data_IF_373809763584
#
_entry.id   IF_373809763584
#
_cell.length_a   1.000
_cell.length_b   1.000
_cell.length_c   1.000
_cell.angle_alpha   90.00
_cell.angle_beta   90.00
_cell.angle_gamma   90.00
#
_symmetry.space_group_name_H-M   'P 1'
#
loop_
_entity.id
_entity.type
_entity.pdbx_description
1 polymer ?
#
# COMPACT_ATOMS: atom_id res chain seq x y z
N UNK A 1 -19.15 2.63 9.64
CA UNK A 1 -19.86 4.05 9.13
C UNK A 1 -18.86 4.68 7.70
N UNK A 2 -19.57 5.35 7.37
CA UNK A 2 -18.57 6.21 5.93
C UNK A 2 -17.79 7.43 6.06
N UNK A 3 -16.54 7.56 6.34
CA UNK A 3 -16.12 8.55 6.78
C UNK A 3 -15.24 8.93 5.32
N UNK A 4 -15.28 10.45 5.31
CA UNK A 4 -13.98 10.75 4.61
C UNK A 4 -12.92 10.25 4.65
N UNK A 5 -11.92 10.13 4.20
CA UNK A 5 -10.57 9.42 4.28
C UNK A 5 -9.79 10.57 4.80
N UNK A 6 -9.63 11.95 4.61
CA UNK A 6 -8.76 12.65 5.39
C UNK A 6 -9.43 12.86 6.75
N UNK A 7 -10.26 12.49 6.78
CA UNK A 7 -10.31 12.30 8.69
C UNK A 7 -10.00 10.95 9.41
N UNK A 8 -9.63 10.49 8.90
CA UNK A 8 -8.97 8.74 9.31
C UNK A 8 -7.34 8.73 9.70
N UNK A 9 -7.02 8.70 10.76
CA UNK A 9 -5.57 8.48 11.09
C UNK A 9 -4.70 7.73 10.24
N UNK A 10 -3.44 8.11 9.74
CA UNK A 10 -3.00 6.96 9.61
C UNK A 10 -2.74 6.03 10.27
N UNK A 11 -2.18 4.70 9.60
CA UNK A 11 -2.01 3.86 10.83
C UNK A 11 -3.34 3.22 10.95
N UNK A 12 -4.36 3.31 10.39
CA UNK A 12 -5.83 2.87 10.79
C UNK A 12 -6.23 2.24 9.52
N UNK A 13 -6.89 0.71 9.25
CA UNK A 13 -7.16 0.42 8.42
C UNK A 13 -8.91 0.70 8.11
N UNK A 14 -9.12 0.52 6.85
CA UNK A 14 -10.67 0.62 6.45
C UNK A 14 -11.01 0.12 5.27
N UNK A 15 -12.06 -0.13 4.83
CA UNK A 15 -13.06 -1.07 3.81
C UNK A 15 -12.79 -0.02 2.61
N UNK A 16 -12.31 -0.46 1.50
CA UNK A 16 -12.33 -0.17 0.12
C UNK A 16 -12.63 -0.48 -0.26
N UNK A 17 -13.77 -1.04 -1.38
CA UNK A 17 -14.73 -1.93 -2.06
C UNK A 17 -14.50 -3.14 -1.58
N UNK A 18 -14.72 -2.89 -0.26
CA UNK A 18 -14.79 -4.87 0.29
C UNK A 18 -13.48 -5.05 0.63
N UNK A 19 -12.38 -4.72 0.11
CA UNK A 19 -10.84 -4.84 -0.14
C UNK A 19 -10.01 -4.08 1.53
N UNK A 20 -9.60 -4.89 2.64
CA UNK A 20 -8.77 -4.05 3.50
C UNK A 20 -7.76 -3.20 3.65
N UNK A 21 -7.64 -2.40 3.80
CA UNK A 21 -6.78 -1.13 3.29
C UNK A 21 -6.21 -0.21 4.57
N UNK A 22 -4.70 -0.11 4.13
CA UNK A 22 -4.19 0.40 5.59
C UNK A 22 -4.05 2.33 4.93
N UNK A 23 -4.26 3.33 6.08
CA UNK A 23 -4.33 4.39 6.05
C UNK A 23 -2.37 4.96 5.91
N UNK A 24 -1.59 5.49 4.67
CA UNK A 24 -0.44 5.17 5.02
C UNK A 24 -0.12 7.20 5.23
N UNK A 25 -0.67 7.87 4.33
CA UNK A 25 0.10 9.26 4.21
C UNK A 25 -1.71 10.29 3.64
N UNK A 26 -1.56 11.16 4.18
CA UNK A 26 -2.59 12.35 3.83
C UNK A 26 -1.45 13.23 3.05
N UNK A 27 -1.30 13.15 1.50
CA UNK A 27 -1.03 14.10 0.99
C UNK A 27 -1.41 15.42 0.23
N UNK A 28 -0.93 15.87 -0.26
CA UNK A 28 -2.15 17.22 -0.96
C UNK A 28 -2.70 17.21 -2.01
N UNK A 29 -2.47 15.90 -2.75
CA UNK A 29 -2.78 15.24 -4.23
C UNK A 29 -3.70 14.50 -3.74
N UNK A 30 -4.18 13.91 -2.41
CA UNK A 30 -4.65 12.77 -2.13
C UNK A 30 -4.46 11.96 -1.13
N UNK A 31 -4.84 11.03 -0.65
CA UNK A 31 -4.46 9.77 0.43
C UNK A 31 -3.56 8.79 -0.09
N UNK A 32 -2.40 8.41 0.17
CA UNK A 32 -2.09 6.89 -0.16
C UNK A 32 -2.54 5.96 0.94
N UNK A 33 -2.66 4.74 0.50
CA UNK A 33 -3.48 3.65 0.41
C UNK A 33 -2.42 2.43 0.71
N UNK A 34 -2.47 1.56 1.14
CA UNK A 34 -2.00 -0.10 1.18
C UNK A 34 -2.87 -0.29 1.34
N UNK A 35 -3.34 -1.78 0.22
CA UNK A 35 -3.89 -2.74 0.11
C UNK A 35 -3.21 -3.78 1.16
N UNK A 36 -3.96 -4.41 1.96
CA UNK A 36 -3.75 -5.15 3.24
C UNK A 36 -3.29 -7.03 2.82
N UNK A 37 -4.18 -7.36 1.39
CA UNK A 37 -4.50 -8.76 1.32
C UNK A 37 -3.38 -8.92 0.12
N UNK A 38 -2.51 -9.86 0.50
CA UNK A 38 -1.29 -10.48 -0.22
C UNK A 38 -1.79 -10.86 -1.48
N UNK A 39 -1.79 -10.52 -3.11
CA UNK A 39 -1.65 -11.28 -4.12
C UNK A 39 -0.68 -11.81 -4.37
N UNK A 40 -0.44 -13.13 -5.28
CA UNK A 40 0.88 -13.80 -5.88
C UNK A 40 0.82 -13.53 -6.73
N UNK A 41 2.25 -12.94 -7.58
CA UNK A 41 2.61 -12.61 -8.99
C UNK A 41 4.06 -12.52 -8.92
N UNK A 42 4.60 -12.82 -10.37
CA UNK A 42 5.67 -12.72 -10.14
C UNK A 42 6.47 -11.12 -10.98
N UNK A 43 7.14 -10.87 -10.39
CA UNK A 43 8.00 -9.68 -10.91
C UNK A 43 7.69 -8.87 -12.41
N UNK A 44 8.79 -10.06 -12.93
CA UNK A 44 8.22 -9.77 -14.49
C UNK A 44 9.73 -10.67 -15.13
N UNK A 45 10.09 -10.38 -16.28
CA UNK A 45 11.40 -11.11 -16.72
C UNK A 45 12.49 -10.06 -16.61
N UNK A 46 12.35 -8.79 -16.05
CA UNK A 46 13.26 -8.36 -16.06
C UNK A 46 12.75 -7.84 -14.36
N UNK A 47 13.66 -6.88 -13.49
CA UNK A 47 13.73 -6.02 -12.53
C UNK A 47 12.88 -4.84 -12.65
N UNK A 48 12.70 -4.29 -13.72
CA UNK A 48 12.34 -2.69 -13.80
C UNK A 48 10.95 -2.95 -14.20
N UNK A 49 10.18 -2.26 -13.01
CA UNK A 49 8.73 -2.26 -12.47
C UNK A 49 8.19 -1.70 -14.14
N UNK A 50 8.80 -0.48 -14.82
CA UNK A 50 7.96 0.07 -15.67
C UNK A 50 7.56 -0.68 -16.91
N UNK A 51 8.20 -1.75 -16.85
CA UNK A 51 7.89 -3.04 -18.14
C UNK A 51 8.08 -4.55 -17.79
N UNK A 52 7.55 -4.18 -15.78
CA UNK A 52 7.29 -5.81 -15.68
C UNK A 52 5.61 -6.19 -15.75
N UNK A 53 5.75 -7.79 -16.00
CA UNK A 53 4.04 -7.97 -15.62
C UNK A 53 3.47 -7.95 -15.03
N UNK A 54 4.45 -7.78 -13.84
CA UNK A 54 3.43 -6.67 -12.29
C UNK A 54 2.75 -5.81 -12.53
N UNK A 55 3.77 -4.79 -12.90
CA UNK A 55 2.93 -3.42 -13.54
C UNK A 55 1.82 -3.38 -14.91
N UNK A 56 1.48 -4.79 -15.33
CA UNK A 56 0.92 -4.67 -16.59
C UNK A 56 -0.65 -4.93 -15.64
N UNK A 57 -0.43 -6.26 -14.79
CA UNK A 57 -1.47 -6.82 -13.64
C UNK A 57 -1.75 -5.65 -13.16
N UNK A 58 -1.64 -4.61 -11.91
CA UNK A 58 -1.36 -4.06 -11.24
C UNK A 58 -2.61 -2.82 -11.77
N UNK A 59 -2.17 -2.49 -12.59
CA UNK A 59 -2.73 -1.04 -13.29
C UNK A 59 -3.69 -1.49 -14.52
N UNK A 60 -4.05 -3.13 -14.87
CA UNK A 60 -4.83 -3.48 -15.82
C UNK A 60 -6.03 -4.49 -14.75
N UNK A 61 -6.06 -5.50 -14.97
CA UNK A 61 -6.81 -6.68 -14.49
C UNK A 61 -7.23 -6.14 -12.92
N UNK A 62 -6.60 -5.98 -11.79
CA UNK A 62 -6.14 -5.68 -10.67
C UNK A 62 -7.08 -4.84 -10.06
N UNK A 63 -6.46 -3.31 -11.28
CA UNK A 63 -7.37 -2.07 -10.76
C UNK A 63 -8.52 -1.91 -11.37
N UNK A 64 -9.12 -2.80 -12.12
CA UNK A 64 -10.10 -2.90 -12.17
C UNK A 64 -10.92 -3.45 -11.39
N UNK A 65 -10.98 -4.77 -10.64
CA UNK A 65 -11.04 -5.10 -9.60
C UNK A 65 -10.89 -4.47 -8.30
N UNK A 66 -10.03 -3.70 -7.87
CA UNK A 66 -10.39 -2.74 -6.62
C UNK A 66 -11.24 -2.00 -6.82
N UNK A 67 -11.51 -1.23 -8.06
CA UNK A 67 -12.52 -0.26 -8.28
C UNK A 67 -13.61 0.00 -8.55
N UNK A 68 -14.28 -1.54 -8.74
CA UNK A 68 -15.20 -2.15 -9.56
C UNK A 68 -15.69 -1.79 -10.46
N UNK A 69 -14.47 -1.81 -11.48
CA UNK A 69 -15.09 -1.24 -12.70
C UNK A 69 -14.35 0.02 -12.93
N UNK A 70 -14.08 1.28 -11.91
CA UNK A 70 -14.15 2.33 -11.67
C UNK A 70 -12.58 2.97 -11.65
N UNK A 71 -11.54 2.52 -12.50
CA UNK A 71 -10.50 3.09 -12.55
C UNK A 71 -9.99 4.40 -12.31
N UNK A 72 -10.79 5.62 -12.49
CA UNK A 72 -10.40 6.82 -12.68
C UNK A 72 -10.57 7.21 -11.22
N UNK A 73 -11.06 6.75 -10.34
CA UNK A 73 -11.01 6.82 -8.66
C UNK A 73 -9.48 6.90 -8.05
N UNK A 74 -8.59 6.30 -8.62
CA UNK A 74 -7.80 6.19 -8.61
C UNK A 74 -6.89 7.23 -9.21
N UNK A 75 -5.76 8.00 -8.35
CA UNK A 75 -4.93 9.25 -8.87
C UNK A 75 -3.76 8.50 -9.56
N UNK A 76 -3.64 9.17 -10.39
CA UNK A 76 -1.81 8.95 -10.91
C UNK A 76 -1.01 9.31 -10.38
N UNK A 77 0.38 8.71 -9.89
CA UNK A 77 1.52 8.54 -9.11
C UNK A 77 2.69 8.42 -9.77
N UNK A 78 3.49 9.54 -9.35
CA UNK A 78 5.08 9.37 -10.22
C UNK A 78 5.87 8.08 -8.92
N UNK A 79 6.30 7.21 -9.35
CA UNK A 79 6.90 6.24 -8.90
C UNK A 79 8.34 6.10 -9.21
N UNK A 80 9.42 6.71 -8.79
CA UNK A 80 10.99 6.81 -8.32
C UNK A 80 11.59 4.92 -8.62
N UNK A 81 12.11 4.80 -9.30
CA UNK A 81 12.60 3.25 -9.98
C UNK A 81 14.22 3.51 -9.63
N UNK A 82 14.62 4.60 -8.65
CA UNK A 82 15.95 4.63 -8.25
C UNK A 82 16.26 3.23 -7.60
N UNK A 83 17.57 2.84 -7.98
CA UNK A 83 17.71 0.96 -7.45
C UNK A 83 18.13 1.38 -6.22
N UNK A 84 18.54 0.10 -5.28
CA UNK A 84 19.29 0.44 -3.84
C UNK A 84 20.86 0.96 -4.32
N UNK A 85 21.29 0.31 -4.72
CA UNK A 85 22.83 1.28 -5.42
C UNK A 85 22.95 2.13 -5.61
N UNK A 86 21.58 3.15 -5.66
CA UNK A 86 21.14 4.77 -6.15
C UNK A 86 21.62 4.84 -7.95
N UNK A 87 21.39 4.05 -8.60
CA UNK A 87 21.34 3.78 -9.82
C UNK A 87 19.94 4.44 -10.21
N UNK A 88 19.88 5.27 -11.26
CA UNK A 88 18.54 6.15 -11.94
C UNK A 88 18.44 6.05 -13.06
N UNK A 89 18.65 4.61 -13.77
CA UNK A 89 18.91 4.18 -15.33
C UNK A 89 17.12 4.01 -15.39
N UNK A 90 16.56 3.32 -14.93
CA UNK A 90 15.06 3.17 -14.56
C UNK A 90 14.09 4.45 -14.93
N UNK A 91 14.82 5.37 -13.96
CA UNK A 91 14.16 6.86 -14.01
C UNK A 91 12.91 6.75 -13.01
N UNK A 92 11.27 6.99 -13.58
CA UNK A 92 10.21 7.36 -12.75
C UNK A 92 9.38 6.30 -13.80
N UNK A 93 8.21 6.17 -13.07
CA UNK A 93 7.27 5.57 -13.32
C UNK A 93 6.11 5.85 -13.23
N UNK A 94 5.05 6.36 -14.23
CA UNK A 94 3.48 6.77 -14.19
C UNK A 94 2.66 5.68 -14.18
N UNK A 95 1.69 5.44 -12.92
CA UNK A 95 0.87 4.61 -12.64
C UNK A 95 0.06 4.79 -11.23
N UNK A 96 -0.83 3.55 -11.80
CA UNK A 96 -1.93 4.12 -10.55
C UNK A 96 -1.87 3.16 -9.50
N UNK A 97 -1.28 2.06 -9.71
CA UNK A 97 -1.26 0.68 -8.48
C UNK A 97 0.18 0.64 -8.91
N UNK A 98 0.58 0.33 -7.71
CA UNK A 98 2.42 0.05 -7.64
C UNK A 98 2.78 -0.41 -6.24
N UNK A 99 4.00 -1.20 -5.98
CA UNK A 99 4.49 -1.57 -4.49
C UNK A 99 4.55 -0.20 -4.61
N UNK A 100 5.21 -0.15 -3.06
CA UNK A 100 5.24 0.65 -2.10
C UNK A 100 7.59 0.65 -2.60
N UNK A 101 8.07 1.80 -3.07
CA UNK A 101 9.09 2.12 -3.04
C UNK A 101 10.04 1.70 -1.46
N UNK A 102 11.16 1.16 -1.58
CA UNK A 102 12.08 0.90 -0.76
C UNK A 102 12.39 2.10 0.60
N UNK A 103 12.19 3.00 0.30
CA UNK A 103 12.15 4.49 0.99
C UNK A 103 10.91 4.66 1.23
N UNK A 104 9.63 4.27 0.59
CA UNK A 104 8.18 4.69 1.20
C UNK A 104 8.64 3.45 2.54
N UNK A 105 8.76 2.01 2.01
CA UNK A 105 8.59 1.27 3.35
C UNK A 105 9.49 1.43 4.33
N UNK A 106 10.83 2.25 4.26
CA UNK A 106 11.50 2.61 5.50
C UNK A 106 10.44 3.71 6.04
N UNK A 107 10.11 4.84 5.38
CA UNK A 107 8.52 5.98 5.99
C UNK A 107 7.59 5.32 6.51
N UNK A 108 7.52 4.66 6.24
CA UNK A 108 6.16 3.64 6.82
C UNK A 108 6.04 2.74 7.60
N UNK A 109 7.15 2.06 8.31
CA UNK A 109 8.16 1.18 9.04
C UNK A 109 6.78 0.90 10.23
N UNK A 110 7.07 2.01 10.69
CA UNK A 110 6.20 1.95 12.13
C UNK A 110 4.64 1.73 12.15
N UNK A 111 3.98 1.94 11.16
CA UNK A 111 2.80 1.67 10.72
C UNK A 111 2.61 0.04 9.89
N UNK A 112 3.46 -0.13 9.42
CA UNK A 112 3.56 -1.61 8.25
C UNK A 112 2.95 -2.98 8.87
N UNK A 113 2.04 -3.56 9.04
CA UNK A 113 2.05 -4.72 9.74
C UNK A 113 2.96 -5.61 8.46
N UNK A 114 3.36 -6.71 9.10
CA UNK A 114 4.47 -7.87 8.24
C UNK A 114 3.26 -8.60 7.90
N UNK A 115 3.91 -9.32 6.67
CA UNK A 115 3.24 -9.08 5.58
C UNK A 115 3.77 -10.84 5.36
N UNK A 116 2.48 -12.12 4.99
CA UNK A 116 2.51 -13.15 5.24
C UNK A 116 3.56 -14.13 4.05
N UNK A 117 4.37 -13.56 3.27
CA UNK A 117 5.39 -14.09 2.86
C UNK A 117 6.38 -13.20 1.97
N UNK A 118 7.46 -12.68 1.99
CA UNK A 118 8.14 -11.93 0.72
C UNK A 118 7.43 -11.42 0.00
N UNK A 119 7.50 -10.21 0.05
CA UNK A 119 6.73 -9.11 -1.16
C UNK A 119 7.33 -8.08 -1.66
N UNK A 120 7.32 -7.86 -2.78
CA UNK A 120 7.82 -7.20 -3.69
C UNK A 120 7.72 -5.67 -3.45
N UNK A 121 8.94 -4.88 -3.47
CA UNK A 121 8.46 -3.68 -3.73
C UNK A 121 9.18 -3.09 -5.52
N UNK A 122 9.26 -2.01 -5.50
CA UNK A 122 9.40 -1.22 -7.01
C UNK A 122 10.56 -1.48 -7.10
N UNK A 123 11.67 -1.26 -6.29
CA UNK A 123 13.16 -0.88 -6.14
C UNK A 123 13.87 -1.79 -6.21
N UNK A 124 14.47 -1.98 -7.25
CA UNK A 124 15.36 -3.14 -8.38
C UNK A 124 16.40 -2.89 -7.24
N UNK A 125 17.44 -3.57 -7.22
CA UNK A 125 18.73 -4.31 -6.54
C UNK A 125 19.99 -3.24 -6.97
N UNK A 126 20.19 -3.11 -8.47
CA UNK A 126 20.71 -2.73 -9.52
C UNK A 126 20.56 -2.63 -10.49
N UNK A 127 21.55 -2.17 -11.72
CA UNK A 127 20.39 -2.29 -12.98
C UNK A 127 21.87 -2.55 -14.10
N UNK A 128 20.99 -2.49 -15.09
CA UNK A 128 22.65 -3.06 -16.29
C UNK A 128 23.35 -2.41 -16.53
N UNK A 129 23.21 -0.84 -16.21
CA UNK A 129 24.34 0.31 -16.67
C UNK A 129 25.59 -0.12 -15.49
N UNK A 130 25.31 -0.71 -14.23
CA UNK A 130 26.40 -0.98 -13.13
C UNK A 130 27.11 -1.77 -13.40
N UNK A 131 26.02 -3.58 -13.61
CA UNK A 131 26.68 -4.89 -13.47
C UNK A 131 26.13 -5.63 -14.30
N UNK A 132 24.73 -5.20 -15.16
CA UNK A 132 24.39 -6.06 -16.23
C UNK A 132 23.24 -6.58 -15.32
N UNK A 133 22.84 -6.43 -14.07
CA UNK A 133 22.13 -6.70 -13.21
C UNK A 133 20.65 -5.88 -13.88
N UNK A 134 19.64 -7.39 -14.13
CA UNK A 134 18.31 -6.92 -14.64
C UNK A 134 17.56 -7.85 -14.11
N UNK A 135 17.83 -8.67 -12.37
CA UNK A 135 17.29 -9.47 -12.21
C UNK A 135 16.54 -9.60 -10.60
N UNK A 136 17.02 -9.03 -9.23
CA UNK A 136 17.36 -8.95 -8.47
C UNK A 136 16.20 -7.39 -8.15
N UNK A 137 15.38 -7.98 -7.77
CA UNK A 137 14.15 -6.87 -6.74
C UNK A 137 14.21 -6.57 -5.35
N UNK A 138 13.98 -5.42 -4.83
CA UNK A 138 14.33 -5.21 -3.22
C UNK A 138 12.80 -6.01 -2.53
N UNK A 139 12.91 -6.13 -1.55
CA UNK A 139 11.10 -6.54 -1.03
C UNK A 139 11.39 -6.92 0.55
N UNK A 140 10.43 -6.91 0.86
CA UNK A 140 9.66 -6.78 2.69
C UNK A 140 9.60 -8.16 2.79
N UNK A 141 9.98 -8.99 3.75
CA UNK A 141 10.28 -10.16 4.15
C UNK A 141 9.18 -10.42 5.37
N UNK A 142 8.47 -11.79 5.45
CA UNK A 142 7.47 -11.63 6.98
C UNK A 142 8.11 -11.47 8.31
N UNK A 143 9.26 -11.75 8.14
CA UNK A 143 10.23 -11.76 9.46
C UNK A 143 10.47 -10.32 9.82
N UNK A 144 9.86 -9.55 9.17
CA UNK A 144 10.43 -7.89 8.73
C UNK A 144 11.68 -7.28 7.99
N UNK A 145 12.50 -8.29 7.86
CA UNK A 145 13.84 -8.13 6.94
C UNK A 145 13.89 -7.74 5.63
N UNK A 146 14.43 -7.00 4.94
CA UNK A 146 14.38 -6.01 3.86
C UNK A 146 15.77 -6.99 2.95
N UNK A 147 15.27 -7.94 1.91
CA UNK A 147 16.05 -8.66 1.06
C UNK A 147 15.65 -8.30 -0.67
N UNK A 148 16.24 -8.77 -1.07
CA UNK A 148 16.62 -9.41 -2.43
C UNK A 148 15.72 -10.54 -3.01
N UNK A 149 15.15 -10.69 -4.09
CA UNK A 149 14.80 -12.21 -5.01
C UNK A 149 14.61 -12.37 -6.14
N UNK A 150 14.95 -12.95 -6.86
CA UNK A 150 14.77 -12.93 -8.39
C UNK A 150 13.36 -12.81 -8.80
N UNK A 151 13.30 -11.49 -10.02
CA UNK A 151 12.43 -10.58 -10.59
C UNK A 151 11.37 -12.14 -11.26
N UNK A 152 11.70 -13.02 -11.45
CA UNK A 152 10.76 -14.06 -12.31
C UNK A 152 10.04 -15.22 -11.37
N UNK A 153 10.35 -15.05 -10.32
CA UNK A 153 9.67 -15.93 -9.11
C UNK A 153 7.88 -15.32 -8.51
N UNK A 154 7.10 -15.89 -8.04
CA UNK A 154 6.23 -15.41 -7.52
C UNK A 154 5.61 -15.36 -6.32
N UNK A 155 6.26 -14.10 -5.88
CA UNK A 155 6.00 -13.77 -4.56
C UNK A 155 4.64 -13.06 -4.31
N UNK A 156 4.87 -12.16 -3.13
CA UNK A 156 3.69 -11.62 -2.68
C UNK A 156 3.80 -10.11 -2.96
N UNK A 157 2.72 -9.38 -3.05
CA UNK A 157 2.67 -7.82 -3.23
C UNK A 157 1.23 -7.15 -3.13
N UNK A 158 1.64 -6.35 -1.86
CA UNK A 158 0.53 -5.34 -1.32
C UNK A 158 0.94 -4.08 -1.96
N UNK A 159 0.04 -3.47 -2.89
CA UNK A 159 0.05 -2.60 -3.73
C UNK A 159 -0.56 -1.67 -3.11
N UNK A 160 0.50 -0.41 -3.30
CA UNK A 160 -0.19 0.74 -2.57
C UNK A 160 -0.60 2.03 -3.82
N UNK A 161 -1.91 2.75 -3.45
CA UNK A 161 -2.60 3.32 -4.74
C UNK A 161 -3.10 4.74 -3.85
N UNK A 162 -3.19 6.04 -4.44
CA UNK A 162 -4.03 6.87 -4.50
C UNK A 162 -5.42 7.39 -4.54
N UNK A 163 -5.69 7.88 -3.68
CA UNK A 163 -7.45 8.22 -4.15
C UNK A 163 -7.57 9.80 -3.64
N UNK A 164 -8.91 10.80 -3.63
CA UNK A 164 -9.18 11.84 -3.38
C UNK A 164 -9.35 11.95 -2.30
N UNK A 165 -8.66 12.37 -1.00
CA UNK A 165 -8.82 12.61 0.36
C UNK A 165 -10.36 12.76 0.28
N UNK A 166 -10.83 12.85 -0.18
CA UNK A 166 -12.50 13.74 0.19
C UNK A 166 -13.55 12.63 0.20
N UNK A 167 -12.78 11.03 -0.97
CA UNK A 167 -13.92 9.83 -1.18
C UNK A 167 -13.95 9.45 0.59
N UNK A 168 -15.23 9.18 0.91
CA UNK A 168 -15.70 8.72 1.73
C UNK A 168 -15.46 6.66 1.52
N UNK A 169 -14.80 5.63 2.74
CA UNK A 169 -14.65 5.05 3.06
C UNK A 169 -15.54 4.65 3.90
N UNK A 170 -15.80 2.85 3.80
CA UNK A 170 -16.00 2.33 5.30
C UNK A 170 -14.91 2.12 6.23
N UNK A 171 -15.15 2.97 7.60
CA UNK A 171 -14.24 2.05 8.65
C UNK A 171 -15.10 0.82 8.97
N UNK A 172 -13.85 0.13 9.46
CA UNK A 172 -14.25 -1.33 10.37
C UNK A 172 -14.58 -0.16 11.52
N UNK A 173 -15.83 -0.47 12.37
CA UNK A 173 -16.37 0.50 13.66
C UNK A 173 -15.35 -0.81 14.81
N UNK A 174 -14.80 0.54 15.25
CA UNK A 174 -14.02 0.69 15.87
C UNK A 174 -14.53 1.01 17.26
N UNK A 175 -14.96 -0.03 18.14
CA UNK A 175 -15.85 -0.42 19.08
C UNK A 175 -16.55 1.42 19.25
N UNK A 176 -17.29 2.31 19.14
CA UNK A 176 -17.46 3.42 19.46
C UNK A 176 -17.86 3.86 20.88
N UNK A 177 -17.08 2.68 21.43
CA UNK A 177 -16.78 2.71 23.38
C UNK A 177 -15.93 2.94 23.23
N UNK A 178 -14.70 3.01 22.47
CA UNK A 178 -13.27 3.31 23.00
C UNK A 178 -12.80 4.50 22.74
N UNK A 179 -14.26 5.43 22.19
CA UNK A 179 -13.31 6.53 22.37
C UNK A 179 -13.88 7.31 23.34
N UNK A 180 -14.67 6.34 24.35
CA UNK A 180 -14.95 7.17 25.96
C UNK A 180 -14.16 6.42 27.17
N UNK A 181 -13.47 7.40 27.90
CA UNK A 181 -13.02 6.33 29.27
C UNK A 181 -14.48 5.64 29.79
N UNK A 182 -13.41 4.39 30.43
CA UNK A 182 -14.27 3.40 31.52
C UNK A 182 -15.33 4.57 32.41
N UNK A 183 -14.90 5.99 32.89
CA UNK A 183 -15.53 6.08 34.17
C UNK A 183 -16.51 7.23 33.45
N UNK A 184 -16.50 7.96 32.18
CA UNK A 184 -17.51 8.56 31.16
C UNK A 184 -18.61 7.44 30.60
N UNK A 185 -18.37 6.17 30.50
CA UNK A 185 -19.27 5.42 30.34
C UNK A 185 -19.70 5.00 31.56
N UNK A 186 -19.49 4.75 32.54
CA UNK A 186 -20.14 4.58 34.11
C UNK A 186 -21.06 5.47 34.25
N UNK A 187 -20.37 7.21 34.11
CA UNK A 187 -21.44 7.96 34.85
C UNK A 187 -22.50 8.01 33.62
N UNK A 188 -22.53 8.29 32.76
CA UNK A 188 -23.72 7.92 31.49
C UNK A 188 -24.94 6.62 31.90
N UNK A 189 -24.04 5.61 32.34
CA UNK A 189 -25.23 4.56 32.61
C UNK A 189 -25.67 4.73 34.11
N UNK A 190 -25.33 5.13 35.02
CA UNK A 190 -25.49 6.27 36.20
C UNK A 190 -26.59 7.42 36.25
N UNK A 191 -26.53 7.87 35.14
CA UNK A 191 -27.02 8.73 34.54
C UNK A 191 -28.73 8.48 34.21
N UNK A 192 -28.87 7.62 33.15
CA UNK A 192 -30.21 6.92 32.50
C UNK A 192 -30.68 6.12 33.59
N UNK A 193 -29.79 5.44 34.92
CA UNK A 193 -30.45 4.55 35.34
C UNK A 193 -31.31 5.60 36.71
N UNK A 194 -31.11 6.71 36.85
CA UNK A 194 -31.50 8.17 37.94
C UNK A 194 -32.58 8.85 37.23
N UNK A 195 -32.72 8.74 35.73
CA UNK A 195 -33.91 9.30 34.76
C UNK A 195 -35.00 8.73 34.71
#
# INVERSE_FOLDING_TARGET
>A
MKTPVLNIATGKTVDYHGEPCLVLEHRKDGTLMLHLDQMTHAFGSTNNFAASSLRAHLNGPYLRSLTDGNPDEIITRTVDLTALNGSKEYGTCECKVAPLTLDELRKYHDILPLPERFEWSVTPWSTPKVNEDETWVMGLNSDGDIGGNGCDYSDGSRPAFLIPSSLTVEVEDTNPLEQYSIRELAEELFRRINS
#
